data_IF_201820311350
#
_entry.id   IF_201820311350
#
_cell.length_a   1.000
_cell.length_b   1.000
_cell.length_c   1.000
_cell.angle_alpha   90.00
_cell.angle_beta   90.00
_cell.angle_gamma   90.00
#
_symmetry.space_group_name_H-M   'P 1'
#
loop_
_entity.id
_entity.type
_entity.pdbx_description
1 polymer ?
#
# COMPACT_ATOMS: atom_id res chain seq x y z
N UNK A 1 -14.25 33.72 24.18
CA UNK A 1 -15.10 34.88 23.82
C UNK A 1 -14.74 35.72 23.54
N UNK A 2 -13.83 36.21 22.29
CA UNK A 2 -13.13 37.65 22.07
C UNK A 2 -14.54 38.99 21.32
N UNK A 3 -14.42 39.69 21.53
CA UNK A 3 -15.27 40.62 21.29
C UNK A 3 -14.37 41.60 20.49
N UNK A 4 -15.01 41.71 19.08
CA UNK A 4 -14.24 42.61 17.98
C UNK A 4 -15.22 43.99 18.16
N UNK A 5 -14.82 44.45 18.16
CA UNK A 5 -15.64 46.49 18.48
C UNK A 5 -15.22 47.17 16.80
N UNK A 6 -16.53 47.15 15.91
CA UNK A 6 -15.94 48.37 14.86
C UNK A 6 -16.36 49.50 15.16
N UNK A 7 -15.77 50.41 15.01
CA UNK A 7 -16.22 51.71 15.02
C UNK A 7 -16.87 52.35 13.87
N UNK A 8 -17.68 52.89 14.00
CA UNK A 8 -18.79 53.69 13.19
C UNK A 8 -19.61 54.62 13.20
N UNK A 9 -18.74 56.05 13.13
CA UNK A 9 -19.81 57.10 13.09
C UNK A 9 -20.01 57.47 15.03
N UNK A 10 -18.71 57.56 15.70
CA UNK A 10 -18.63 58.00 16.93
C UNK A 10 -19.80 57.48 18.04
N UNK A 11 -20.00 56.76 17.84
CA UNK A 11 -21.50 55.75 18.45
C UNK A 11 -20.77 54.15 18.85
N UNK A 12 -21.16 53.61 20.06
CA UNK A 12 -20.87 52.10 19.97
C UNK A 12 -21.94 51.30 20.02
N UNK A 13 -22.35 50.58 18.89
CA UNK A 13 -23.54 49.75 19.27
C UNK A 13 -22.96 48.59 19.55
N UNK A 14 -23.61 48.01 20.62
CA UNK A 14 -23.67 46.62 20.81
C UNK A 14 -24.61 45.85 19.94
N UNK A 15 -24.08 44.80 18.77
CA UNK A 15 -24.58 44.16 18.39
C UNK A 15 -24.66 42.77 19.43
N UNK A 16 -26.01 42.12 19.56
CA UNK A 16 -25.99 41.07 20.26
C UNK A 16 -26.30 40.00 18.70
N UNK A 17 -25.49 38.71 19.26
CA UNK A 17 -25.51 38.03 18.20
C UNK A 17 -26.80 37.23 17.74
N UNK A 18 -27.42 37.47 16.90
CA UNK A 18 -28.55 36.59 16.55
C UNK A 18 -28.64 35.23 16.32
N UNK A 19 -28.55 34.41 17.21
CA UNK A 19 -28.72 32.42 17.38
C UNK A 19 -29.48 32.26 16.22
N UNK A 20 -29.06 32.44 15.25
CA UNK A 20 -30.35 31.29 14.40
C UNK A 20 -29.76 30.20 14.37
N UNK A 21 -30.91 29.50 15.54
CA UNK A 21 -30.84 28.13 15.59
C UNK A 21 -30.98 27.22 14.17
N UNK A 22 -29.70 26.41 13.50
CA UNK A 22 -29.61 25.68 12.26
C UNK A 22 -29.65 24.73 13.27
N UNK A 23 -30.90 23.38 12.99
CA UNK A 23 -30.88 22.22 14.06
C UNK A 23 -30.36 21.24 12.74
N UNK A 24 -29.79 20.88 11.78
CA UNK A 24 -28.81 20.38 11.11
C UNK A 24 -27.02 20.37 11.41
N UNK A 25 -27.11 21.43 12.32
CA UNK A 25 -25.64 21.93 12.29
C UNK A 25 -24.80 21.05 13.75
N UNK A 26 -25.99 20.22 14.47
CA UNK A 26 -25.49 20.31 15.63
C UNK A 26 -25.32 18.65 15.70
N UNK A 27 -26.42 18.05 14.59
CA UNK A 27 -25.92 16.80 14.14
C UNK A 27 -24.78 16.21 14.08
N UNK A 28 -24.28 17.22 12.94
CA UNK A 28 -23.48 17.17 11.97
C UNK A 28 -21.89 16.59 13.01
N UNK A 29 -21.91 17.80 13.83
CA UNK A 29 -20.83 17.71 14.77
C UNK A 29 -20.55 16.80 15.85
N UNK A 30 -21.66 16.15 16.18
CA UNK A 30 -21.69 14.46 16.85
C UNK A 30 -21.52 13.53 16.38
N UNK A 31 -21.54 13.44 15.19
CA UNK A 31 -21.12 12.30 14.03
C UNK A 31 -19.76 12.17 13.72
N UNK A 32 -18.90 13.38 13.85
CA UNK A 32 -17.93 13.80 13.23
C UNK A 32 -16.94 13.54 14.43
N UNK A 33 -17.29 13.43 15.66
CA UNK A 33 -16.29 13.07 16.65
C UNK A 33 -16.17 11.39 16.90
N UNK A 34 -17.35 10.83 16.31
CA UNK A 34 -17.25 8.80 15.95
C UNK A 34 -16.35 8.24 15.75
N UNK A 35 -15.49 8.67 14.69
CA UNK A 35 -14.74 8.21 13.63
C UNK A 35 -13.34 8.58 14.75
N UNK A 36 -12.72 7.73 15.02
CA UNK A 36 -11.37 7.15 15.73
C UNK A 36 -10.18 6.94 14.73
N UNK A 37 -9.22 7.83 14.48
CA UNK A 37 -7.90 8.04 13.84
C UNK A 37 -7.35 6.78 14.76
N UNK A 38 -7.15 5.47 13.80
CA UNK A 38 -6.79 3.62 14.80
C UNK A 38 -5.32 4.10 14.54
N UNK A 39 -5.10 4.63 13.69
CA UNK A 39 -3.20 4.73 13.28
C UNK A 39 -3.09 5.45 11.90
N UNK A 40 -2.12 5.76 12.28
CA UNK A 40 -1.35 7.09 11.17
C UNK A 40 -0.23 6.52 10.68
N UNK A 41 0.09 5.97 9.74
CA UNK A 41 1.02 4.87 9.10
C UNK A 41 2.11 6.18 8.50
N UNK A 42 3.24 5.62 7.83
CA UNK A 42 4.34 5.90 7.02
C UNK A 42 3.35 6.93 5.44
N UNK A 43 2.21 6.03 5.28
CA UNK A 43 1.63 6.60 3.60
C UNK A 43 0.00 6.05 3.86
N UNK A 44 -0.19 5.87 4.70
CA UNK A 44 -1.58 5.15 5.21
C UNK A 44 -2.35 5.87 6.45
N UNK A 45 -3.80 5.97 6.74
CA UNK A 45 -4.05 6.38 7.79
C UNK A 45 -5.52 5.48 7.94
N UNK A 46 -5.77 4.83 9.07
CA UNK A 46 -6.96 3.78 9.36
C UNK A 46 -8.00 4.03 10.09
N UNK A 47 -9.07 4.25 10.11
CA UNK A 47 -10.13 4.89 10.61
C UNK A 47 -11.12 3.42 11.39
N UNK A 48 -11.94 3.87 12.58
CA UNK A 48 -11.98 2.75 13.21
C UNK A 48 -13.79 3.38 13.03
N UNK A 49 -14.78 2.43 12.17
CA UNK A 49 -16.20 2.99 11.56
C UNK A 49 -16.98 1.91 12.30
N UNK A 50 -16.44 1.30 13.52
CA UNK A 50 -17.22 0.41 14.28
C UNK A 50 -16.75 -1.47 13.88
N UNK A 51 -17.87 -1.66 13.22
CA UNK A 51 -18.10 -2.75 12.21
C UNK A 51 -16.77 -2.94 11.39
N UNK A 52 -16.52 -1.79 10.90
CA UNK A 52 -15.53 -1.87 9.43
C UNK A 52 -14.51 -1.15 9.95
N UNK A 53 -13.64 -0.95 9.07
CA UNK A 53 -12.61 0.04 8.58
C UNK A 53 -12.62 0.77 7.42
N UNK A 54 -12.01 1.83 8.17
CA UNK A 54 -11.63 3.26 6.47
C UNK A 54 -10.20 3.07 6.14
N UNK A 55 -9.43 2.45 5.07
CA UNK A 55 -7.78 3.06 5.07
C UNK A 55 -7.75 4.04 4.12
N UNK A 56 -7.23 5.24 4.31
CA UNK A 56 -6.98 6.17 3.47
C UNK A 56 -5.60 6.23 3.23
N UNK A 57 -5.42 6.22 1.78
CA UNK A 57 -3.81 5.93 1.46
C UNK A 57 -3.66 7.81 1.00
N UNK A 58 -2.66 8.34 1.48
CA UNK A 58 -2.24 9.23 1.76
C UNK A 58 -0.74 9.91 0.32
N UNK A 59 -0.71 11.14 -0.19
CA UNK A 59 0.30 11.34 -0.78
C UNK A 59 1.66 11.46 -0.31
N UNK A 60 1.55 11.37 1.31
CA UNK A 60 3.15 10.98 2.09
C UNK A 60 3.74 9.66 1.13
N UNK A 61 5.22 10.08 0.42
CA UNK A 61 6.12 9.05 0.28
C UNK A 61 7.15 8.42 1.17
N UNK A 62 7.59 6.99 1.00
CA UNK A 62 8.34 6.98 2.26
C UNK A 62 9.96 6.25 1.20
N UNK A 63 10.71 6.30 1.41
CA UNK A 63 12.21 5.90 0.96
C UNK A 63 13.08 5.57 2.14
N UNK A 64 13.96 4.58 2.19
CA UNK A 64 14.43 3.94 3.50
C UNK A 64 14.17 4.31 4.40
N UNK A 65 12.98 3.93 4.75
CA UNK A 65 11.93 4.16 6.31
C UNK A 65 11.95 5.47 6.28
N UNK A 66 12.39 6.82 5.62
CA UNK A 66 12.47 8.20 5.89
C UNK A 66 11.18 8.53 5.27
N UNK A 67 10.23 9.28 5.63
CA UNK A 67 9.02 9.95 5.21
C UNK A 67 9.61 11.32 4.39
N UNK A 68 9.24 11.36 3.05
CA UNK A 68 9.78 12.30 2.21
C UNK A 68 8.94 13.76 2.57
N UNK A 69 9.35 15.04 2.54
CA UNK A 69 9.37 16.11 2.71
C UNK A 69 8.11 16.47 1.58
N UNK A 70 8.04 15.93 0.38
CA UNK A 70 7.14 16.02 -0.43
C UNK A 70 6.24 15.36 -0.52
N UNK A 71 4.76 15.65 -1.08
CA UNK A 71 3.79 14.74 -1.37
C UNK A 71 3.86 14.50 -3.33
N UNK A 72 3.07 13.10 -3.22
CA UNK A 72 3.08 12.96 -4.76
C UNK A 72 1.78 12.89 -5.22
N UNK A 73 1.18 14.13 -5.42
CA UNK A 73 -0.39 14.21 -5.86
C UNK A 73 -0.88 13.47 -6.41
N UNK A 74 -2.22 13.13 -6.10
CA UNK A 74 -2.53 11.78 -6.44
C UNK A 74 -2.07 10.19 -5.88
N UNK A 75 -1.18 10.76 -5.52
CA UNK A 75 -0.67 8.75 -5.20
C UNK A 75 -1.41 8.39 -4.37
N UNK A 76 -2.10 8.40 -3.37
CA UNK A 76 -3.01 7.66 -2.54
C UNK A 76 -4.05 7.13 -3.46
N UNK A 77 -4.85 8.08 -4.16
CA UNK A 77 -5.59 7.89 -4.88
C UNK A 77 -5.62 6.79 -6.14
N UNK A 78 -4.56 6.78 -6.86
CA UNK A 78 -3.90 6.05 -7.56
C UNK A 78 -3.66 4.56 -7.09
N UNK A 79 -3.25 4.73 -6.52
CA UNK A 79 -3.04 3.46 -4.87
C UNK A 79 -3.89 2.57 -4.71
N UNK A 80 -5.02 3.42 -4.41
CA UNK A 80 -6.64 2.76 -4.10
C UNK A 80 -6.81 2.36 -4.91
N UNK A 81 -7.18 2.79 -6.26
CA UNK A 81 -7.75 2.72 -7.39
C UNK A 81 -7.21 1.20 -8.07
N UNK A 82 -5.84 0.97 -7.89
CA UNK A 82 -5.06 -0.06 -8.38
C UNK A 82 -5.23 -1.07 -7.51
N UNK A 83 -5.76 -1.02 -6.37
CA UNK A 83 -5.78 -2.15 -5.33
C UNK A 83 -7.22 -2.22 -5.35
N UNK A 84 -7.88 -1.76 -5.66
CA UNK A 84 -9.37 -2.16 -5.92
C UNK A 84 -9.64 -3.21 -7.50
N UNK A 85 -8.51 -2.47 -8.64
CA UNK A 85 -8.66 -2.95 -9.93
C UNK A 85 -7.92 -4.63 -9.22
N UNK A 86 -7.30 -5.08 -8.83
CA UNK A 86 -6.52 -6.23 -8.78
C UNK A 86 -7.07 -6.72 -7.69
N UNK A 87 -8.17 -6.60 -6.67
CA UNK A 87 -9.40 -7.32 -5.61
C UNK A 87 -9.73 -7.70 -6.53
N UNK A 88 -10.82 -6.78 -7.54
CA UNK A 88 -12.07 -7.29 -8.29
C UNK A 88 -11.56 -8.41 -9.55
N UNK A 89 -10.35 -8.43 -9.88
CA UNK A 89 -9.28 -9.31 -10.84
C UNK A 89 -9.34 -10.55 -10.18
N UNK A 90 -9.03 -10.56 -8.95
CA UNK A 90 -8.29 -11.86 -8.03
C UNK A 90 -9.38 -12.32 -6.99
N UNK A 91 -10.59 -11.91 -7.15
CA UNK A 91 -11.69 -12.38 -5.64
C UNK A 91 -12.00 -14.16 -6.28
N UNK A 92 -11.70 -14.66 -7.49
CA UNK A 92 -12.18 -16.09 -7.50
C UNK A 92 -10.45 -16.78 -7.09
N UNK A 93 -9.54 -16.22 -6.85
CA UNK A 93 -8.24 -17.00 -6.11
C UNK A 93 -8.78 -16.86 -4.67
N UNK A 94 -8.82 -15.94 -3.63
CA UNK A 94 -9.02 -15.42 -2.77
C UNK A 94 -9.76 -14.26 -2.36
N UNK A 95 -10.48 -14.32 -1.40
CA UNK A 95 -11.38 -13.35 -0.75
C UNK A 95 -10.42 -12.36 -0.22
N UNK A 96 -11.19 -10.89 -0.32
CA UNK A 96 -10.23 -9.68 0.28
C UNK A 96 -11.11 -9.19 1.19
N UNK A 97 -10.56 -8.01 1.62
CA UNK A 97 -11.30 -7.11 2.68
C UNK A 97 -12.05 -6.27 2.55
N UNK A 98 -11.64 -5.49 1.04
CA UNK A 98 -12.42 -4.64 0.36
C UNK A 98 -13.99 -4.74 0.84
N UNK A 99 -14.77 -3.66 0.52
CA UNK A 99 -16.29 -3.76 0.67
C UNK A 99 -16.37 -2.59 -0.40
N UNK A 100 -15.67 -1.10 -0.07
CA UNK A 100 -16.28 0.02 -1.05
C UNK A 100 -15.00 0.74 -1.51
N UNK A 101 -14.33 1.41 -2.21
CA UNK A 101 -13.70 2.59 -2.60
C UNK A 101 -15.03 3.75 -2.85
N UNK A 102 -16.35 3.54 -3.30
CA UNK A 102 -17.13 4.53 -3.55
C UNK A 102 -17.21 4.82 -2.00
N UNK A 103 -16.66 7.02 -1.86
CA UNK A 103 -17.34 7.70 -0.77
C UNK A 103 -18.66 7.58 -0.35
N UNK A 104 -19.91 7.63 -1.45
CA UNK A 104 -21.05 8.09 -0.99
C UNK A 104 -21.36 6.44 -0.28
N UNK A 105 -20.56 5.38 -0.33
CA UNK A 105 -20.65 4.28 0.46
C UNK A 105 -20.41 4.04 1.72
N UNK A 106 -19.75 4.96 2.22
CA UNK A 106 -18.97 5.41 3.59
C UNK A 106 -19.97 6.39 4.07
N UNK A 107 -19.98 6.36 5.50
CA UNK A 107 -20.10 7.59 6.47
C UNK A 107 -19.64 8.50 5.66
N UNK A 108 -20.77 9.61 6.12
CA UNK A 108 -20.53 11.26 5.68
C UNK A 108 -19.69 11.88 5.71
N UNK A 109 -18.66 11.24 7.24
CA UNK A 109 -17.14 11.81 7.38
C UNK A 109 -15.98 12.01 5.92
N UNK A 110 -16.39 10.94 5.45
CA UNK A 110 -15.35 10.54 4.21
C UNK A 110 -16.01 11.46 2.90
N UNK A 111 -17.41 11.57 2.98
CA UNK A 111 -17.31 12.37 1.73
C UNK A 111 -16.45 13.48 1.35
N UNK A 112 -15.67 14.11 2.74
CA UNK A 112 -14.90 15.14 2.19
C UNK A 112 -13.76 14.51 1.03
N UNK A 113 -13.38 15.48 0.05
CA UNK A 113 -12.96 15.94 -0.87
C UNK A 113 -11.28 15.14 -0.29
N UNK A 114 -10.46 15.02 0.84
CA UNK A 114 -9.34 14.88 1.42
C UNK A 114 -9.48 13.08 0.87
N UNK A 115 -10.51 12.15 0.89
CA UNK A 115 -10.64 11.19 1.21
C UNK A 115 -11.24 10.50 -0.47
N UNK A 116 -11.86 11.44 -1.44
CA UNK A 116 -11.82 10.88 -2.70
C UNK A 116 -10.92 10.40 -3.65
N UNK A 117 -11.74 9.01 -3.72
CA UNK A 117 -11.03 8.19 -4.62
C UNK A 117 -9.91 7.41 -3.78
N UNK A 118 -9.37 7.80 -2.41
CA UNK A 118 -7.98 7.60 -1.47
C UNK A 118 -8.59 6.63 -0.75
N UNK A 119 -9.62 6.82 -0.21
CA UNK A 119 -10.15 5.87 0.89
C UNK A 119 -11.00 4.58 0.64
N UNK A 120 -10.56 3.03 1.08
CA UNK A 120 -11.09 2.28 1.02
C UNK A 120 -11.62 1.91 2.21
N UNK A 121 -13.59 1.29 2.40
CA UNK A 121 -13.64 0.50 3.36
C UNK A 121 -13.55 -0.56 3.56
N UNK A 122 -13.47 -1.20 4.66
CA UNK A 122 -12.62 -2.85 4.67
C UNK A 122 -13.47 -3.36 5.83
N UNK A 123 -13.56 -5.03 5.17
CA UNK A 123 -13.68 -5.75 6.74
C UNK A 123 -12.39 -5.37 7.91
N UNK A 124 -12.91 -5.68 9.31
CA UNK A 124 -11.91 -5.98 10.38
C UNK A 124 -11.26 -7.39 9.68
N UNK A 125 -10.06 -7.54 10.25
CA UNK A 125 -8.94 -8.85 10.05
C UNK A 125 -8.48 -9.38 11.00
N UNK A 126 -8.02 -9.84 11.80
CA UNK A 126 -7.32 -10.58 12.74
C UNK A 126 -5.68 -10.16 11.66
N UNK A 127 -5.20 -9.28 11.53
CA UNK A 127 -3.46 -9.68 10.62
C UNK A 127 -3.08 -10.63 11.31
N UNK A 128 -2.07 -11.33 10.26
CA UNK A 128 -1.35 -11.96 10.42
C UNK A 128 -0.32 -11.83 10.72
N UNK A 129 1.00 -11.75 11.16
CA UNK A 129 2.53 -11.34 11.20
C UNK A 129 2.91 -11.96 10.25
N UNK A 130 3.25 -11.59 9.22
CA UNK A 130 3.25 -12.43 8.06
C UNK A 130 3.74 -11.61 7.18
N UNK A 131 4.69 -10.92 6.35
CA UNK A 131 5.06 -10.26 5.16
C UNK A 131 5.07 -11.28 3.90
N UNK A 132 3.93 -11.12 3.40
CA UNK A 132 4.21 -12.60 2.23
C UNK A 132 4.64 -11.85 0.84
N UNK A 133 6.34 -12.20 0.73
CA UNK A 133 6.69 -11.90 -0.35
C UNK A 133 7.05 -12.93 -1.51
N UNK A 134 6.62 -12.35 -2.52
CA UNK A 134 7.26 -13.27 -3.92
C UNK A 134 7.75 -13.07 -5.14
N UNK A 135 8.73 -13.46 -5.38
CA UNK A 135 9.66 -13.00 -6.30
C UNK A 135 9.71 -13.73 -7.51
N UNK A 136 9.36 -13.65 -9.06
CA UNK A 136 9.33 -14.13 -10.06
C UNK A 136 10.62 -13.66 -10.82
N UNK A 137 11.53 -12.38 -10.28
CA UNK A 137 12.77 -12.35 -11.10
C UNK A 137 13.55 -11.67 -9.78
N UNK A 138 15.04 -12.25 -9.90
CA UNK A 138 16.16 -11.90 -8.93
C UNK A 138 16.22 -10.70 -8.41
N UNK A 139 16.23 -10.00 -7.86
CA UNK A 139 16.44 -8.32 -7.96
C UNK A 139 16.47 -8.31 -6.37
N UNK A 140 16.89 -6.72 -5.96
CA UNK A 140 16.93 -5.77 -4.83
C UNK A 140 17.42 -6.68 -3.30
N UNK A 141 17.14 -7.08 -2.58
CA UNK A 141 17.59 -7.90 -1.29
C UNK A 141 17.52 -9.65 -1.68
N UNK A 142 16.80 -9.77 -2.39
CA UNK A 142 16.87 -10.99 -3.23
C UNK A 142 18.09 -11.33 -3.71
N UNK A 143 18.60 -10.33 -4.63
CA UNK A 143 19.27 -10.60 -5.67
C UNK A 143 21.12 -10.19 -4.75
N UNK A 144 21.00 -9.56 -3.56
CA UNK A 144 21.70 -9.48 -2.38
C UNK A 144 22.19 -10.62 -1.89
N UNK A 145 20.85 -11.37 -1.13
CA UNK A 145 20.90 -12.40 -0.42
C UNK A 145 21.61 -13.54 -1.25
N UNK A 146 20.91 -13.57 -2.48
CA UNK A 146 21.55 -14.70 -3.51
C UNK A 146 23.03 -14.50 -4.04
N UNK A 147 23.65 -13.37 -4.23
CA UNK A 147 25.36 -12.60 -4.55
C UNK A 147 25.83 -13.48 -3.30
N UNK A 148 25.64 -13.35 -2.15
CA UNK A 148 26.33 -13.81 -0.68
C UNK A 148 26.49 -15.34 -0.38
N UNK A 149 25.22 -16.25 -1.11
CA UNK A 149 25.53 -17.56 -0.46
C UNK A 149 24.72 -18.07 -1.23
N UNK A 150 24.04 -17.93 -2.94
CA UNK A 150 23.03 -18.76 -3.80
C UNK A 150 21.80 -18.89 -2.98
N UNK A 151 21.44 -18.50 -2.12
CA UNK A 151 20.14 -18.52 -1.35
C UNK A 151 19.13 -17.37 -1.25
N UNK A 152 17.94 -17.74 -1.23
CA UNK A 152 17.24 -16.48 -0.64
C UNK A 152 16.11 -17.10 0.32
N UNK A 153 16.26 -16.60 1.50
CA UNK A 153 14.76 -17.12 2.53
C UNK A 153 14.96 -18.92 2.77
N UNK A 154 16.65 -19.21 2.56
CA UNK A 154 16.67 -20.63 2.52
C UNK A 154 16.55 -21.72 1.22
N UNK A 155 15.85 -20.60 0.28
CA UNK A 155 15.92 -21.48 -1.31
C UNK A 155 17.13 -21.36 -1.98
N UNK A 156 17.83 -22.67 -1.91
CA UNK A 156 19.01 -22.60 -3.47
C UNK A 156 18.62 -22.41 -4.48
N UNK A 157 18.90 -21.70 -5.07
CA UNK A 157 18.49 -21.12 -6.61
C UNK A 157 19.65 -21.78 -7.68
N UNK A 158 19.35 -22.10 -8.44
CA UNK A 158 20.82 -22.33 -9.65
C UNK A 158 21.89 -21.13 -9.56
N UNK A 159 22.72 -22.29 -10.16
CA UNK A 159 24.07 -21.42 -10.39
C UNK A 159 24.21 -20.07 -11.63
N UNK A 160 24.53 -18.69 -11.62
CA UNK A 160 25.41 -17.82 -12.78
C UNK A 160 23.96 -17.39 -13.10
N UNK A 161 22.58 -16.81 -11.77
CA UNK A 161 21.41 -16.01 -12.20
C UNK A 161 22.77 -14.68 -12.36
N UNK A 162 21.66 -13.67 -12.80
CA UNK A 162 22.34 -12.29 -13.21
C UNK A 162 20.90 -11.29 -12.64
N UNK A 163 21.58 -10.78 -12.49
CA UNK A 163 20.37 -9.16 -11.69
C UNK A 163 19.39 -9.31 -12.60
N UNK A 164 18.31 -9.30 -11.73
CA UNK A 164 17.03 -9.48 -12.65
C UNK A 164 16.67 -10.30 -13.51
N UNK A 165 17.09 -11.37 -13.37
CA UNK A 165 16.92 -12.27 -14.29
C UNK A 165 15.84 -13.05 -13.71
N UNK A 166 14.59 -13.47 -14.64
CA UNK A 166 13.86 -14.11 -14.58
C UNK A 166 13.93 -15.40 -14.21
N UNK A 167 13.40 -15.88 -12.93
CA UNK A 167 13.41 -17.42 -12.00
C UNK A 167 12.13 -18.55 -12.79
N UNK A 168 13.24 -19.64 -13.11
CA UNK A 168 12.00 -20.93 -13.58
C UNK A 168 10.82 -21.17 -12.79
N UNK A 169 10.73 -20.35 -11.26
CA UNK A 169 9.19 -20.38 -10.93
C UNK A 169 9.44 -19.61 -10.07
N UNK A 170 7.93 -18.57 -9.39
CA UNK A 170 7.95 -18.19 -8.75
C UNK A 170 8.84 -18.45 -7.06
N UNK A 171 9.21 -17.85 -6.39
CA UNK A 171 9.33 -18.35 -5.08
C UNK A 171 9.02 -16.90 -4.15
N UNK A 172 8.39 -18.25 -3.23
CA UNK A 172 7.71 -17.31 -1.99
C UNK A 172 8.81 -17.21 -0.82
N UNK A 173 9.26 -15.95 -0.06
CA UNK A 173 10.28 -15.50 0.42
C UNK A 173 9.82 -14.64 1.65
N UNK A 174 9.00 -14.93 2.48
CA UNK A 174 8.48 -13.98 3.64
C UNK A 174 9.36 -13.10 4.31
N UNK A 175 8.89 -12.52 5.23
CA UNK A 175 9.21 -11.59 6.04
C UNK A 175 8.69 -11.50 6.96
N UNK A 176 9.36 -11.51 8.35
CA UNK A 176 8.26 -11.25 9.86
C UNK A 176 8.00 -9.54 9.55
N UNK A 177 6.56 -9.46 10.34
CA UNK A 177 6.46 -7.58 10.56
C UNK A 177 6.72 -7.36 11.75
N UNK A 178 7.91 -6.87 11.50
CA UNK A 178 8.71 -6.03 12.78
C UNK A 178 7.47 -5.12 13.51
N UNK A 179 7.72 -5.22 15.19
CA UNK A 179 6.70 -3.97 15.73
C UNK A 179 7.62 -2.79 15.26
N UNK A 180 6.89 -1.16 15.74
CA UNK A 180 7.09 0.04 15.22
C UNK A 180 8.79 0.23 16.16
N UNK A 181 9.53 0.22 14.82
CA UNK A 181 10.85 0.54 15.50
C UNK A 181 11.84 -0.53 15.21
N UNK A 182 11.36 -1.68 14.79
CA UNK A 182 12.73 -2.84 14.71
C UNK A 182 12.38 -2.95 12.75
N UNK A 183 13.43 -3.93 12.44
CA UNK A 183 13.20 -4.00 10.73
C UNK A 183 12.56 -5.73 10.32
N UNK A 184 12.12 -5.28 9.44
CA UNK A 184 11.45 -6.52 8.63
C UNK A 184 12.57 -7.30 8.62
N UNK A 185 12.87 -8.68 8.92
CA UNK A 185 13.07 -10.10 8.51
C UNK A 185 13.25 -10.85 7.70
N UNK A 186 14.09 -11.08 6.55
CA UNK A 186 13.93 -11.82 5.67
C UNK A 186 13.89 -13.38 6.50
N UNK A 187 12.82 -14.48 6.48
CA UNK A 187 12.57 -15.33 7.24
C UNK A 187 12.41 -16.71 5.90
N UNK A 188 12.89 -18.08 6.38
CA UNK A 188 11.97 -19.28 5.83
C UNK A 188 10.78 -19.68 6.27
N UNK A 189 10.50 -20.43 5.22
CA UNK A 189 8.83 -20.70 5.20
C UNK A 189 8.98 -21.65 6.80
N UNK A 190 9.75 -22.22 6.90
CA UNK A 190 9.53 -23.34 8.54
C UNK A 190 9.72 -22.51 9.46
N UNK A 191 10.51 -21.01 9.43
CA UNK A 191 10.38 -19.82 10.44
C UNK A 191 9.25 -19.14 10.51
N UNK A 192 8.57 -18.69 9.09
CA UNK A 192 7.05 -18.40 9.21
C UNK A 192 5.49 -19.58 10.17
N UNK A 193 5.96 -20.78 9.88
CA UNK A 193 5.29 -21.69 10.66
C UNK A 193 5.40 -21.23 12.07
N UNK A 194 6.72 -21.18 12.63
CA UNK A 194 6.86 -20.86 14.05
C UNK A 194 6.11 -19.51 14.37
N UNK A 195 6.72 -18.59 13.99
CA UNK A 195 6.08 -17.47 14.04
C UNK A 195 4.76 -17.57 14.23
N UNK A 196 4.03 -18.09 13.23
CA UNK A 196 2.26 -18.30 13.40
C UNK A 196 2.06 -19.04 14.25
N UNK A 197 2.66 -20.46 14.61
CA UNK A 197 2.18 -20.78 15.54
C UNK A 197 2.30 -20.43 16.76
N UNK A 198 3.27 -19.56 17.42
CA UNK A 198 3.32 -19.01 18.39
C UNK A 198 2.46 -18.28 18.47
N UNK A 199 1.34 -17.46 17.45
CA UNK A 199 0.25 -16.79 17.73
C UNK A 199 -0.95 -17.05 17.36
N UNK A 200 -1.04 -18.86 16.70
CA UNK A 200 -2.41 -18.85 16.77
C UNK A 200 -1.98 -20.46 17.11
N UNK A 201 -1.93 -21.20 18.07
CA UNK A 201 -1.71 -22.52 18.57
C UNK A 201 -2.64 -23.45 17.89
N UNK A 202 -1.74 -24.74 17.68
CA UNK A 202 -2.28 -25.47 16.22
C UNK A 202 -2.34 -25.32 15.18
N UNK A 203 -2.40 -24.17 14.60
CA UNK A 203 -2.53 -23.76 13.05
C UNK A 203 -1.38 -22.98 12.82
N UNK A 204 0.06 -22.70 13.24
CA UNK A 204 1.30 -22.69 12.30
C UNK A 204 1.21 -22.74 11.07
N UNK A 205 1.14 -24.39 10.51
CA UNK A 205 1.45 -25.22 9.69
C UNK A 205 0.80 -24.93 8.37
N UNK A 206 -0.90 -25.19 9.04
CA UNK A 206 -2.30 -24.64 8.03
C UNK A 206 -2.15 -23.29 7.72
N UNK A 207 -1.73 -22.32 8.32
CA UNK A 207 -1.70 -20.48 8.15
C UNK A 207 -0.81 -20.10 7.12
N UNK A 208 0.35 -20.90 7.23
CA UNK A 208 1.81 -20.47 6.72
C UNK A 208 1.61 -21.29 5.05
N UNK A 209 1.35 -22.56 5.06
CA UNK A 209 0.89 -23.17 3.60
C UNK A 209 -0.67 -22.53 3.02
N UNK A 210 -1.03 -21.76 3.41
CA UNK A 210 -2.64 -21.38 2.75
C UNK A 210 -1.51 -20.08 2.16
N UNK A 211 -1.36 -18.98 3.32
CA UNK A 211 -0.72 -17.79 2.96
C UNK A 211 0.28 -17.92 1.69
N UNK A 212 0.90 -18.66 1.76
CA UNK A 212 2.01 -19.20 1.03
C UNK A 212 1.34 -19.51 -0.93
N UNK A 213 0.51 -20.68 -0.64
CA UNK A 213 -0.47 -20.95 -1.88
C UNK A 213 -0.96 -19.96 -2.43
N UNK A 214 -1.98 -18.75 -2.09
CA UNK A 214 -2.27 -17.89 -1.97
C UNK A 214 -1.71 -17.14 -3.03
N UNK A 215 -0.48 -16.55 -1.87
CA UNK A 215 0.29 -15.74 -2.95
C UNK A 215 1.37 -16.29 -4.07
N UNK A 216 1.35 -17.34 -4.13
CA UNK A 216 2.04 -17.97 -5.40
C UNK A 216 0.80 -17.43 -6.72
N UNK A 217 0.10 -17.92 -6.29
CA UNK A 217 -1.43 -17.93 -6.78
C UNK A 217 -2.09 -16.80 -7.73
N UNK A 218 -1.59 -16.00 -6.79
CA UNK A 218 -2.05 -14.20 -6.79
C UNK A 218 -1.04 -13.76 -7.86
N UNK A 219 0.41 -14.54 -7.96
CA UNK A 219 1.35 -13.77 -8.42
C UNK A 219 1.38 -14.34 -9.85
N UNK A 220 0.88 -15.60 -10.02
CA UNK A 220 1.03 -16.18 -11.13
C UNK A 220 0.22 -15.53 -12.09
N UNK A 221 -0.98 -15.32 -11.65
CA UNK A 221 -1.96 -14.80 -11.95
C UNK A 221 -2.06 -13.56 -12.76
N UNK A 222 -1.66 -12.58 -11.63
CA UNK A 222 -1.29 -11.14 -12.25
C UNK A 222 -0.24 -10.74 -12.63
N UNK A 223 1.00 -12.06 -12.40
CA UNK A 223 1.77 -11.02 -13.42
C UNK A 223 1.59 -11.82 -14.68
N UNK A 224 0.66 -12.47 -15.42
CA UNK A 224 0.49 -13.37 -16.77
C UNK A 224 -0.04 -12.13 -17.28
N UNK A 225 -1.05 -11.57 -16.48
CA UNK A 225 -2.26 -10.72 -16.84
C UNK A 225 -1.11 -9.34 -17.04
N UNK A 226 -0.33 -8.66 -16.16
CA UNK A 226 0.78 -7.82 -16.25
C UNK A 226 1.10 -7.68 -17.61
N UNK A 227 1.71 -9.09 -17.82
CA UNK A 227 2.87 -9.34 -18.93
C UNK A 227 1.92 -8.93 -20.20
N UNK A 228 0.94 -9.71 -20.26
CA UNK A 228 0.21 -8.84 -21.42
C UNK A 228 -0.08 -7.65 -21.88
N UNK A 229 -0.04 -6.61 -20.53
CA UNK A 229 -0.32 -5.33 -20.65
C UNK A 229 1.20 -4.67 -20.75
N UNK A 230 2.46 -5.40 -21.14
CA UNK A 230 3.48 -4.86 -21.35
C UNK A 230 4.14 -4.26 -19.99
N UNK A 231 3.68 -4.99 -18.45
CA UNK A 231 4.29 -4.65 -17.17
C UNK A 231 4.81 -6.26 -16.78
N UNK A 232 6.28 -6.27 -16.41
CA UNK A 232 6.73 -7.27 -15.69
C UNK A 232 6.86 -6.77 -14.05
N UNK A 233 5.64 -7.94 -13.40
CA UNK A 233 6.00 -7.91 -12.19
C UNK A 233 7.19 -8.70 -11.61
N UNK A 234 8.34 -8.23 -11.12
CA UNK A 234 9.41 -8.66 -10.80
C UNK A 234 9.21 -9.61 -9.37
N UNK A 235 8.85 -8.28 -8.03
CA UNK A 235 8.30 -9.14 -7.07
C UNK A 235 7.16 -8.04 -6.62
N UNK A 236 6.28 -8.75 -5.40
CA UNK A 236 5.71 -8.26 -4.77
C UNK A 236 5.25 -8.66 -3.03
N UNK A 237 4.58 -7.91 -2.74
CA UNK A 237 4.08 -8.02 -1.20
C UNK A 237 2.89 -8.14 -1.15
N UNK A 238 2.50 -8.89 -0.18
CA UNK A 238 0.92 -9.11 0.11
C UNK A 238 1.02 -9.07 1.84
N UNK A 239 -0.39 -9.11 2.25
CA UNK A 239 -0.53 -9.25 3.63
C UNK A 239 -1.93 -9.74 4.02
N UNK A 240 -1.62 -10.53 4.63
CA UNK A 240 -3.65 -11.76 5.31
C UNK A 240 -4.04 -11.46 6.06
N UNK A 241 -4.80 -11.66 6.56
CA UNK A 241 -5.42 -11.83 7.96
C UNK A 241 -6.87 -12.73 7.56
N UNK A 242 -7.24 -12.90 8.81
CA UNK A 242 -8.16 -13.59 8.91
C UNK A 242 -9.34 -13.12 9.79
N UNK A 243 -10.89 -13.91 8.66
CA UNK A 243 -12.02 -13.20 9.08
C UNK A 243 -12.75 -13.51 10.20
N UNK A 244 -13.94 -13.21 10.67
CA UNK A 244 -14.45 -13.51 11.66
C UNK A 244 -14.88 -15.35 12.08
N UNK A 245 -14.36 -15.96 10.93
CA UNK A 245 -14.83 -17.62 10.79
C UNK A 245 -13.06 -17.79 10.47
N UNK A 246 -12.14 -17.60 10.97
CA UNK A 246 -11.04 -17.80 10.64
C UNK A 246 -10.02 -18.26 9.34
N UNK A 247 -10.77 -17.50 8.08
CA UNK A 247 -10.47 -17.77 7.28
C UNK A 247 -9.32 -16.85 6.54
N UNK A 248 -8.52 -16.94 5.71
CA UNK A 248 -7.37 -16.76 5.29
C UNK A 248 -8.04 -15.69 4.13
N UNK A 249 -7.89 -14.47 4.76
CA UNK A 249 -8.24 -12.74 3.41
C UNK A 249 -7.43 -12.27 3.31
N UNK A 250 -6.72 -11.56 1.85
CA UNK A 250 -6.00 -10.75 1.80
C UNK A 250 -6.30 -9.29 1.91
N UNK A 251 -5.30 -8.26 2.99
CA UNK A 251 -5.86 -7.17 3.27
C UNK A 251 -5.23 -6.51 2.70
N UNK A 252 -4.81 -5.15 3.33
CA UNK A 252 -3.91 -3.76 3.03
C UNK A 252 -4.35 -3.56 1.80
N UNK A 253 -3.04 -3.64 0.83
CA UNK A 253 -3.20 -3.13 -0.88
C UNK A 253 -2.57 -4.39 -1.25
N UNK A 254 -2.61 -3.98 -2.75
CA UNK A 254 -2.77 -5.33 -3.68
C UNK A 254 -1.65 -4.51 -4.80
N UNK A 255 -0.99 -5.42 -5.07
CA UNK A 255 -0.19 -5.10 -6.52
C UNK A 255 0.06 -3.59 -6.92
N UNK A 256 0.70 -2.58 -5.94
CA UNK A 256 1.01 -1.10 -6.30
C UNK A 256 2.25 -0.60 -6.57
N UNK A 257 2.49 0.33 -7.05
CA UNK A 257 4.08 0.60 -7.30
C UNK A 257 4.73 0.88 -5.54
N UNK A 258 3.60 0.94 -4.57
CA UNK A 258 4.37 0.64 -2.98
C UNK A 258 4.91 -0.45 -2.69
N UNK A 259 3.72 -1.47 -3.12
CA UNK A 259 4.29 -2.97 -2.33
C UNK A 259 4.78 -3.49 -3.59
N UNK A 260 5.31 -3.51 -4.95
CA UNK A 260 6.11 -4.25 -5.65
C UNK A 260 6.52 -3.51 -6.54
N UNK A 261 7.08 -4.27 -7.60
CA UNK A 261 8.41 -3.75 -8.24
C UNK A 261 7.84 -4.31 -9.82
N UNK A 262 7.56 -2.85 -10.59
CA UNK A 262 6.74 -3.04 -12.12
C UNK A 262 7.52 -2.25 -12.88
N UNK A 263 8.03 -3.33 -13.65
CA UNK A 263 9.10 -2.82 -15.01
C UNK A 263 8.88 -2.46 -16.31
N UNK A 264 8.86 -1.77 -17.11
CA UNK A 264 8.12 -1.94 -18.53
C UNK A 264 8.96 -3.26 -19.47
N UNK A 265 8.13 -4.01 -19.94
CA UNK A 265 8.65 -5.44 -20.86
C UNK A 265 9.32 -4.34 -21.87
N UNK A 266 8.97 -3.55 -22.32
CA UNK A 266 9.77 -3.10 -23.26
C UNK A 266 11.29 -2.78 -23.08
N UNK A 267 12.39 -2.61 -23.45
CA UNK A 267 14.02 -3.02 -23.00
C UNK A 267 13.98 -3.63 -21.96
N UNK A 268 13.80 -4.70 -21.44
CA UNK A 268 13.80 -5.38 -20.21
C UNK A 268 14.87 -6.35 -20.78
N UNK A 269 16.26 -6.30 -20.03
CA UNK A 269 17.28 -7.36 -19.88
C UNK A 269 17.26 -7.35 -18.54
N UNK A 270 18.16 -9.12 -18.74
CA UNK A 270 18.61 -9.38 -17.51
C UNK A 270 20.39 -8.93 -17.44
N UNK A 271 20.42 -8.84 -16.05
CA UNK A 271 22.16 -8.71 -15.96
C UNK A 271 22.60 -7.37 -15.45
N UNK A 272 21.30 -6.16 -15.38
CA UNK A 272 21.30 -4.88 -14.96
C UNK A 272 20.09 -4.70 -14.28
N UNK A 273 20.35 -3.59 -13.27
CA UNK A 273 19.10 -2.86 -12.64
C UNK A 273 17.67 -2.05 -13.89
N UNK A 274 16.74 -2.74 -13.91
CA UNK A 274 15.58 -1.88 -14.77
C UNK A 274 15.00 -1.07 -13.96
N UNK A 275 14.37 0.12 -15.61
CA UNK A 275 13.56 0.98 -15.14
C UNK A 275 12.60 0.57 -15.12
N UNK A 276 11.69 1.14 -14.17
CA UNK A 276 10.70 1.43 -13.48
C UNK A 276 9.38 1.86 -12.98
N UNK A 277 7.95 1.81 -12.78
CA UNK A 277 6.72 2.43 -12.48
C UNK A 277 6.47 2.19 -10.94
N UNK A 278 7.75 2.67 -9.99
CA UNK A 278 7.22 2.51 -8.97
C UNK A 278 8.43 2.89 -8.23
N UNK A 279 8.83 2.87 -6.79
CA UNK A 279 9.55 4.03 -6.08
C UNK A 279 10.72 3.43 -6.13
N UNK A 280 11.42 3.15 -7.08
CA UNK A 280 12.39 2.60 -7.65
C UNK A 280 13.38 3.87 -8.20
N UNK A 281 12.80 4.70 -9.24
CA UNK A 281 13.47 6.23 -9.08
C UNK A 281 13.64 7.13 -8.11
N UNK A 282 12.72 7.22 -7.37
CA UNK A 282 13.07 8.13 -6.39
C UNK A 282 13.92 7.43 -5.46
N UNK A 283 13.97 6.11 -4.90
CA UNK A 283 15.15 6.02 -4.43
C UNK A 283 16.81 6.12 -5.06
N UNK A 284 16.25 5.78 -6.64
CA UNK A 284 18.24 6.34 -7.11
C UNK A 284 18.37 7.21 -7.33
N UNK A 285 17.22 8.35 -7.22
CA UNK A 285 17.84 9.51 -7.02
C UNK A 285 18.06 9.93 -5.99
N UNK A 286 17.87 10.14 -4.80
CA UNK A 286 18.28 10.26 -3.24
C UNK A 286 19.17 9.50 -3.20
N UNK A 287 20.03 8.21 -3.31
CA UNK A 287 21.15 7.64 -3.30
C UNK A 287 22.22 8.68 -3.95
N UNK A 288 22.15 9.56 -5.86
CA UNK A 288 22.96 9.85 -6.26
C UNK A 288 22.43 11.26 -5.36
N UNK A 289 22.12 12.11 -4.64
CA UNK A 289 21.48 13.13 -4.16
C UNK A 289 21.88 13.21 -2.39
N UNK A 290 22.66 12.69 -1.69
CA UNK A 290 22.58 12.64 -0.63
C UNK A 290 22.28 13.13 0.42
N UNK A 291 22.80 14.58 -0.04
CA UNK A 291 22.89 16.06 0.72
C UNK A 291 21.27 16.30 0.38
N UNK A 292 20.37 15.83 -0.31
CA UNK A 292 19.09 16.57 -0.46
C UNK A 292 17.99 16.54 0.71
N UNK A 293 18.46 15.78 1.50
CA UNK A 293 17.74 15.80 3.21
C UNK A 293 16.25 15.61 2.77
N UNK A 294 15.87 14.52 2.01
CA UNK A 294 14.88 13.66 1.84
C UNK A 294 13.98 14.87 0.90
N UNK A 295 14.25 15.76 0.15
CA UNK A 295 13.44 17.02 -0.37
C UNK A 295 13.66 16.53 -2.22
N UNK A 296 12.97 16.46 -2.58
CA UNK A 296 12.77 16.05 -4.23
C UNK A 296 12.60 17.40 -5.08
N UNK A 297 13.38 17.38 -5.96
CA UNK A 297 12.87 18.41 -7.18
C UNK A 297 11.38 18.12 -7.76
N UNK A 298 11.20 19.27 -8.08
CA UNK A 298 9.81 19.26 -8.82
C UNK A 298 9.48 18.04 -9.41
N UNK A 299 10.55 18.54 -10.82
CA UNK A 299 11.13 17.32 -11.97
C UNK A 299 10.74 15.98 -11.68
N UNK A 300 11.49 15.39 -10.54
CA UNK A 300 11.34 14.18 -9.40
C UNK A 300 9.70 13.80 -9.31
N UNK A 301 9.23 15.20 -8.40
CA UNK A 301 7.96 14.73 -8.01
C UNK A 301 6.99 14.34 -9.57
N UNK A 302 7.17 15.40 -10.23
CA UNK A 302 6.13 15.11 -11.43
C UNK A 302 6.49 14.00 -12.47
N UNK A 303 7.51 13.72 -12.61
CA UNK A 303 8.20 12.34 -13.51
C UNK A 303 7.70 11.01 -12.35
N UNK A 304 7.23 10.96 -10.95
CA UNK A 304 7.08 10.17 -10.06
C UNK A 304 5.66 9.62 -10.19
N UNK A 305 4.76 10.87 -10.46
CA UNK A 305 3.63 10.99 -10.53
C UNK A 305 3.50 10.36 -12.31
N UNK A 306 3.62 10.54 -13.23
CA UNK A 306 3.47 10.26 -14.75
C UNK A 306 3.39 8.59 -14.05
N UNK A 307 4.47 8.28 -14.08
CA UNK A 307 5.31 6.53 -13.83
C UNK A 307 3.82 5.75 -13.58
N UNK A 308 3.20 6.32 -12.19
CA UNK A 308 1.81 5.65 -11.33
C UNK A 308 1.23 6.07 -12.15
N UNK A 309 0.72 7.05 -13.34
CA UNK A 309 -0.83 7.37 -13.59
C UNK A 309 -0.34 6.50 -15.05
N UNK A 310 0.99 5.99 -15.40
CA UNK A 310 1.31 4.98 -17.00
C UNK A 310 1.19 3.64 -16.08
N UNK A 311 1.39 3.09 -15.32
CA UNK A 311 1.19 2.11 -14.76
C UNK A 311 -0.47 1.69 -14.32
N UNK A 312 -1.13 2.74 -13.86
CA UNK A 312 -2.30 2.72 -13.61
C UNK A 312 -3.13 2.31 -15.15
N UNK A 313 -3.00 3.13 -16.34
CA UNK A 313 -3.37 3.18 -17.57
C UNK A 313 -2.99 1.76 -18.40
N UNK A 314 -1.83 1.69 -18.24
CA UNK A 314 -1.35 0.23 -18.81
C UNK A 314 -1.92 -1.11 -18.24
N UNK A 315 -1.92 -1.25 -16.84
CA UNK A 315 -2.84 -2.31 -16.22
C UNK A 315 -4.55 -2.46 -16.53
N UNK A 316 -5.26 -0.62 -15.57
CA UNK A 316 -6.25 -0.88 -16.03
C UNK A 316 -7.14 -0.55 -17.25
N UNK A 317 -6.27 -0.25 -18.59
CA UNK A 317 -7.11 0.05 -19.88
C UNK A 317 -7.70 1.52 -19.55
N UNK A 318 -7.36 2.71 -18.17
CA UNK A 318 -8.37 3.56 -18.31
C UNK A 318 -7.36 4.54 -17.83
N UNK A 319 -7.66 5.97 -18.05
CA UNK A 319 -6.68 7.36 -18.05
C UNK A 319 -7.37 7.47 -16.54
N UNK A 320 -6.15 7.86 -15.33
CA UNK A 320 -6.21 8.24 -13.82
C UNK A 320 -6.65 9.76 -14.10
N UNK A 321 -7.99 10.20 -13.51
CA UNK A 321 -8.28 11.24 -13.20
C UNK A 321 -9.14 11.05 -11.75
N UNK A 322 -8.62 12.80 -11.24
CA UNK A 322 -8.76 12.72 -9.84
C UNK A 322 -10.16 13.61 -10.19
#
# INVERSE_FOLDING_TARGET
>A
MLYTKKRISGRFVKITPVHTYCPGRAEKRIKMEEFKLLYEGKVREVYDIGENLVIAATDRISAFDHILKNKITAKGAILTQMSKFWFDYTKDVVPNHMITVDNNDMPEFFHDERFYKRAMMCKKLTMLPIECIVRGYITGSGWESYKKNGTVCGIKLPEGLKESQKLPEPIYTPSTKAEIGDHDENISFERSIEVLEKKFPGKGLEYATKIKDCTIALYKKCAEYALSKGIIIADTKFEFGLDENGEVVIGDEMLTPDSSRFWPLEGYEAGKGQPSFDKQYVRDWLKANPDSDYLLPEEVVTKTVDKYKEAYLLLTGKEFTL
#
